data_IF_629239118736
#
_entry.id   IF_629239118736
#
_cell.length_a   1.000
_cell.length_b   1.000
_cell.length_c   1.000
_cell.angle_alpha   90.00
_cell.angle_beta   90.00
_cell.angle_gamma   90.00
#
_symmetry.space_group_name_H-M   'P 1'
#
loop_
_entity.id
_entity.type
_entity.pdbx_description
1 polymer ?
#
# COMPACT_ATOMS: atom_id res chain seq x y z
N UNK A 1 -9.93 15.99 16.80
CA UNK A 1 -10.11 14.78 17.60
C UNK A 1 -11.91 15.22 18.27
N UNK A 2 -12.71 14.19 17.32
CA UNK A 2 -14.73 14.35 17.43
C UNK A 2 -14.55 14.42 19.17
N UNK A 3 -15.85 15.45 19.51
CA UNK A 3 -15.78 16.05 20.93
C UNK A 3 -17.15 15.02 21.31
N UNK A 4 -18.19 14.24 20.46
CA UNK A 4 -19.23 13.49 21.02
C UNK A 4 -18.58 12.34 20.05
N UNK A 5 -18.74 10.94 21.08
CA UNK A 5 -18.47 9.78 19.99
C UNK A 5 -20.24 9.12 20.18
N UNK A 6 -20.99 9.39 19.87
CA UNK A 6 -22.46 9.16 19.75
C UNK A 6 -22.42 8.02 18.75
N UNK A 7 -21.65 7.81 17.44
CA UNK A 7 -21.60 6.71 16.85
C UNK A 7 -21.44 5.55 17.27
N UNK A 8 -21.10 5.49 18.72
CA UNK A 8 -20.47 4.40 19.91
C UNK A 8 -21.76 3.35 19.61
N UNK A 9 -23.11 4.32 19.96
CA UNK A 9 -24.30 3.96 20.09
C UNK A 9 -25.20 4.00 19.45
N UNK A 10 -25.06 3.79 18.35
CA UNK A 10 -25.64 3.81 17.01
C UNK A 10 -26.00 4.52 16.19
N UNK A 11 -25.21 6.15 16.72
CA UNK A 11 -26.49 7.21 16.30
C UNK A 11 -25.55 8.14 14.99
N UNK A 12 -25.81 8.47 13.96
CA UNK A 12 -25.42 9.33 13.08
C UNK A 12 -24.19 10.81 13.77
N UNK A 13 -23.72 10.53 14.04
CA UNK A 13 -22.52 12.26 14.61
C UNK A 13 -22.37 13.10 13.80
N UNK A 14 -23.10 13.16 12.12
CA UNK A 14 -22.65 14.00 11.01
C UNK A 14 -23.51 14.05 10.48
N UNK A 15 -23.58 15.79 9.36
CA UNK A 15 -24.74 16.18 8.97
C UNK A 15 -24.73 15.59 7.52
N UNK A 16 -23.89 14.60 7.34
CA UNK A 16 -24.74 13.63 6.26
C UNK A 16 -25.78 12.44 6.31
N UNK A 17 -26.45 12.65 5.95
CA UNK A 17 -27.56 12.30 5.80
C UNK A 17 -27.90 11.07 4.63
N UNK A 18 -27.18 10.84 3.78
CA UNK A 18 -27.32 10.15 2.63
C UNK A 18 -25.64 9.99 2.03
N UNK A 19 -25.95 8.67 1.26
CA UNK A 19 -24.66 8.13 0.66
C UNK A 19 -23.76 7.35 1.37
N UNK A 20 -24.19 6.86 2.43
CA UNK A 20 -23.25 6.27 3.60
C UNK A 20 -23.65 4.87 3.29
N UNK A 21 -24.29 4.41 2.17
CA UNK A 21 -24.04 3.00 1.95
C UNK A 21 -23.36 2.66 1.35
N UNK A 22 -23.00 0.51 1.63
CA UNK A 22 -21.44 0.54 0.91
C UNK A 22 -22.54 -1.11 -0.07
N UNK A 23 -21.95 -0.79 -1.25
CA UNK A 23 -22.35 -1.77 -2.61
C UNK A 23 -21.73 -2.50 -3.02
N UNK A 24 -22.29 -3.51 -3.98
CA UNK A 24 -20.54 -3.59 -4.88
C UNK A 24 -18.98 -4.44 -4.40
N UNK A 25 -18.17 -3.78 -4.83
CA UNK A 25 -17.07 -4.29 -4.40
C UNK A 25 -16.64 -3.56 -2.91
N UNK A 26 -17.33 -2.44 -2.49
CA UNK A 26 -17.19 -1.51 -1.07
C UNK A 26 -18.22 -2.30 -0.11
N UNK A 27 -19.08 -3.11 -0.11
CA UNK A 27 -19.56 -3.75 0.79
C UNK A 27 -19.06 -4.80 0.85
N UNK A 28 -17.86 -6.24 -0.34
CA UNK A 28 -17.31 -6.63 -0.01
C UNK A 28 -15.77 -6.39 1.21
N UNK A 29 -15.75 -5.07 0.87
CA UNK A 29 -14.24 -4.91 0.95
C UNK A 29 -14.76 -4.22 2.90
N UNK A 30 -15.64 -3.65 3.11
CA UNK A 30 -16.06 -3.45 4.59
C UNK A 30 -16.43 -4.70 5.30
N UNK A 31 -16.80 -5.78 5.01
CA UNK A 31 -17.31 -7.46 5.59
C UNK A 31 -15.81 -7.87 5.52
N UNK A 32 -15.00 -8.16 4.65
CA UNK A 32 -13.69 -8.58 4.82
C UNK A 32 -13.14 -7.94 6.07
N UNK A 33 -12.69 -6.58 5.84
CA UNK A 33 -12.05 -5.85 6.90
C UNK A 33 -12.83 -5.80 8.39
N UNK A 34 -14.29 -5.82 8.42
CA UNK A 34 -14.55 -6.20 9.72
C UNK A 34 -14.23 -7.72 10.20
N UNK A 35 -14.40 -8.93 9.10
CA UNK A 35 -13.89 -9.98 9.40
C UNK A 35 -12.55 -10.42 10.08
N UNK A 36 -11.80 -9.55 9.29
CA UNK A 36 -10.06 -9.38 9.77
C UNK A 36 -10.28 -9.02 11.03
N UNK A 37 -10.66 -7.92 11.59
CA UNK A 37 -10.46 -7.19 13.02
C UNK A 37 -10.89 -7.94 14.39
N UNK A 38 -12.51 -8.82 13.61
CA UNK A 38 -12.76 -10.02 14.52
C UNK A 38 -12.49 -10.93 14.89
N UNK A 39 -10.83 -11.03 13.83
CA UNK A 39 -10.42 -12.83 13.64
C UNK A 39 -9.51 -12.60 15.22
N UNK A 40 -9.60 -13.57 15.37
CA UNK A 40 -8.67 -14.06 17.13
C UNK A 40 -7.36 -14.08 16.89
N UNK A 41 -7.00 -14.63 15.44
CA UNK A 41 -5.72 -14.78 15.47
C UNK A 41 -4.95 -13.71 15.15
N UNK A 42 -3.69 -13.87 15.73
CA UNK A 42 -2.71 -12.53 15.69
C UNK A 42 -2.22 -12.44 13.85
N UNK A 43 -2.20 -11.84 13.22
CA UNK A 43 -1.87 -11.49 11.78
C UNK A 43 -1.30 -10.15 11.69
N UNK A 44 0.49 -9.81 10.91
CA UNK A 44 1.02 -9.48 10.60
C UNK A 44 0.15 -8.39 9.66
N UNK A 45 0.20 -7.25 9.04
CA UNK A 45 -0.34 -6.59 8.56
C UNK A 45 -0.25 -6.84 6.64
N UNK A 46 0.95 -7.65 6.55
CA UNK A 46 1.12 -8.21 4.99
C UNK A 46 0.21 -9.53 5.16
N UNK A 47 0.01 -10.15 5.95
CA UNK A 47 -0.79 -11.02 6.31
C UNK A 47 -2.41 -10.75 5.95
N UNK A 48 -2.63 -9.94 6.37
CA UNK A 48 -3.96 -9.09 6.62
C UNK A 48 -3.95 -8.51 5.12
N UNK A 49 -3.34 -8.09 4.40
CA UNK A 49 -3.29 -7.71 3.09
C UNK A 49 -3.40 -8.61 1.69
N UNK A 50 -2.72 -9.88 2.61
CA UNK A 50 -2.62 -11.04 1.47
C UNK A 50 -4.33 -11.54 1.38
N UNK A 51 -4.60 -11.87 2.65
CA UNK A 51 -5.69 -12.20 2.65
C UNK A 51 -6.79 -11.75 2.24
N UNK A 52 -6.99 -10.20 2.36
CA UNK A 52 -7.90 -9.20 2.26
C UNK A 52 -7.94 -8.94 0.54
N UNK A 53 -6.98 -9.41 -0.37
CA UNK A 53 -6.24 -8.91 -1.53
C UNK A 53 -7.37 -10.32 -2.10
N UNK A 54 -6.81 -11.69 -1.39
CA UNK A 54 -7.57 -12.80 -2.24
C UNK A 54 -8.61 -13.13 -2.05
N UNK A 55 -9.64 -12.39 -1.07
CA UNK A 55 -10.96 -12.66 -0.69
C UNK A 55 -11.53 -11.53 -1.50
N UNK A 56 -11.11 -10.29 -1.79
CA UNK A 56 -11.85 -9.19 -2.79
C UNK A 56 -11.63 -9.90 -4.46
N UNK A 57 -11.15 -11.14 -4.82
CA UNK A 57 -10.46 -11.44 -6.29
C UNK A 57 -9.11 -11.08 -6.70
N UNK A 58 -8.43 -9.99 -6.18
CA UNK A 58 -6.97 -9.38 -6.78
C UNK A 58 -6.32 -10.56 -7.14
N UNK A 59 -5.49 -10.25 -8.34
CA UNK A 59 -4.47 -10.77 -9.15
C UNK A 59 -3.00 -10.10 -9.26
N UNK A 60 -3.62 -9.23 -9.27
CA UNK A 60 -1.96 -8.07 -9.84
C UNK A 60 -1.78 -7.36 -8.45
N UNK A 61 -0.75 -7.14 -7.80
CA UNK A 61 0.01 -6.42 -6.58
C UNK A 61 0.96 -5.93 -6.97
N UNK A 62 1.24 -4.50 -7.00
CA UNK A 62 2.10 -3.23 -7.44
C UNK A 62 3.35 -3.10 -5.96
N UNK A 63 4.22 -3.17 -5.82
CA UNK A 63 5.07 -2.91 -4.54
C UNK A 63 5.46 -1.50 -5.06
N UNK A 64 5.52 -0.43 -4.65
CA UNK A 64 6.12 1.01 -5.21
C UNK A 64 7.31 0.81 -3.50
N UNK A 65 8.11 0.74 -3.45
CA UNK A 65 9.60 0.96 -2.70
C UNK A 65 10.07 2.13 -2.96
N UNK A 66 11.11 2.48 -1.36
CA UNK A 66 12.25 3.60 -1.62
C UNK A 66 13.48 2.26 -1.43
N UNK A 67 14.91 2.71 -2.43
CA UNK A 67 15.59 2.00 -2.52
C UNK A 67 16.48 1.57 -1.61
N UNK A 68 16.32 2.54 -0.13
CA UNK A 68 16.96 2.29 1.09
C UNK A 68 16.16 1.27 1.53
N UNK A 69 14.73 0.84 0.65
CA UNK A 69 14.27 -0.03 1.86
C UNK A 69 14.19 -1.18 0.71
N UNK A 70 15.24 -1.75 -0.22
CA UNK A 70 15.62 -3.07 -1.15
C UNK A 70 15.50 -4.16 -0.60
N UNK A 71 15.51 -4.42 0.53
CA UNK A 71 15.58 -6.14 1.13
C UNK A 71 14.33 -6.49 1.17
N UNK A 72 13.84 -5.01 2.04
CA UNK A 72 12.28 -5.28 3.22
C UNK A 72 11.32 -5.41 1.44
N UNK A 73 11.45 -4.84 0.83
CA UNK A 73 10.42 -4.62 -0.33
C UNK A 73 10.87 -6.28 -1.14
N UNK A 74 11.84 -6.75 -1.42
CA UNK A 74 12.46 -8.14 -1.85
C UNK A 74 11.69 -8.97 -0.95
N UNK A 75 11.57 -9.02 0.58
CA UNK A 75 11.02 -9.91 1.00
C UNK A 75 9.66 -9.87 0.69
N UNK A 76 8.70 -8.41 1.08
CA UNK A 76 7.45 -8.67 0.71
C UNK A 76 6.86 -9.21 -0.82
N UNK A 77 8.04 -8.76 -2.13
CA UNK A 77 7.94 -9.35 -3.25
C UNK A 77 7.49 -11.26 -3.06
N UNK A 78 8.88 -11.70 -2.52
CA UNK A 78 8.87 -13.42 -2.76
C UNK A 78 7.63 -13.81 -1.95
N UNK A 79 7.08 -13.28 -0.99
CA UNK A 79 6.40 -13.71 -0.04
C UNK A 79 4.23 -13.73 -0.82
N UNK A 80 4.34 -12.41 -1.80
CA UNK A 80 3.25 -12.16 -2.62
C UNK A 80 3.65 -12.73 -3.91
N UNK A 81 4.31 -12.96 -4.56
CA UNK A 81 4.78 -13.31 -5.90
C UNK A 81 3.99 -15.31 -5.68
N UNK A 82 3.66 -15.90 -4.62
CA UNK A 82 3.24 -17.15 -3.77
C UNK A 82 1.54 -17.46 -4.60
N UNK A 83 1.05 -16.29 -4.49
CA UNK A 83 -0.36 -16.09 -4.61
C UNK A 83 -0.71 -14.78 -5.75
N UNK A 84 -0.03 -14.09 -6.29
CA UNK A 84 -0.37 -13.11 -6.97
C UNK A 84 0.81 -12.70 -7.78
N UNK A 85 -0.13 -12.28 -9.54
CA UNK A 85 1.38 -11.78 -9.99
C UNK A 85 1.57 -10.10 -9.61
N UNK A 86 2.82 -9.97 -9.26
CA UNK A 86 3.45 -8.81 -8.47
C UNK A 86 4.39 -8.06 -9.03
N UNK A 87 4.31 -6.59 -9.05
CA UNK A 87 5.16 -5.60 -9.79
C UNK A 87 5.41 -5.13 -8.50
N UNK A 88 6.85 -4.32 -9.37
CA UNK A 88 7.74 -3.84 -8.03
C UNK A 88 8.07 -2.39 -8.74
N UNK A 89 8.17 -1.06 -7.97
CA UNK A 89 8.99 0.07 -8.88
C UNK A 89 9.71 0.79 -7.55
N UNK A 90 10.95 0.48 -8.46
CA UNK A 90 11.98 1.34 -7.11
C UNK A 90 11.59 3.14 -7.37
N UNK A 91 12.04 3.24 -5.96
CA UNK A 91 11.97 4.99 -6.11
C UNK A 91 12.16 6.10 -6.92
N UNK A 92 13.45 5.69 -7.39
CA UNK A 92 14.35 6.02 -8.52
C UNK A 92 14.30 5.88 -9.88
N UNK A 93 13.32 5.54 -10.10
CA UNK A 93 12.37 5.35 -11.51
C UNK A 93 12.34 6.64 -12.52
N UNK A 94 12.90 6.56 -13.55
CA UNK A 94 13.09 7.28 -15.19
C UNK A 94 14.46 7.83 -14.84
N UNK A 95 14.99 7.83 -13.85
CA UNK A 95 16.75 8.68 -13.43
C UNK A 95 16.28 10.02 -13.42
N UNK A 96 15.49 10.62 -12.78
CA UNK A 96 15.75 12.14 -13.38
C UNK A 96 16.45 12.76 -11.87
N UNK A 97 17.56 13.54 -12.65
CA UNK A 97 18.61 14.50 -12.23
C UNK A 97 17.75 15.20 -10.99
N UNK A 98 17.90 15.52 -9.51
CA UNK A 98 17.55 16.41 -8.88
C UNK A 98 17.76 17.64 -9.28
N UNK A 99 18.84 18.12 -10.41
CA UNK A 99 19.10 19.65 -10.18
C UNK A 99 18.25 19.80 -11.23
N UNK A 100 17.61 18.77 -12.22
CA UNK A 100 17.05 19.16 -13.08
C UNK A 100 15.18 19.81 -12.56
N UNK A 101 15.44 19.48 -11.71
CA UNK A 101 13.97 19.66 -10.56
C UNK A 101 14.28 20.80 -9.28
N UNK A 102 15.20 21.51 -9.40
CA UNK A 102 15.69 22.52 -8.46
C UNK A 102 16.13 22.16 -7.05
N UNK A 103 15.99 20.88 -6.97
CA UNK A 103 16.58 20.13 -6.21
C UNK A 103 18.02 19.86 -5.36
N UNK A 104 18.47 20.43 -4.28
CA UNK A 104 20.01 20.30 -4.00
C UNK A 104 20.31 18.98 -3.80
N UNK A 105 21.30 18.74 -4.43
CA UNK A 105 22.24 17.40 -4.09
C UNK A 105 22.72 17.75 -2.72
N UNK A 106 22.71 16.20 -1.75
CA UNK A 106 22.84 15.65 -0.82
C UNK A 106 24.57 15.35 -0.34
N UNK A 107 24.89 15.11 -1.51
CA UNK A 107 26.63 15.04 -1.35
C UNK A 107 27.03 15.75 -2.64
N UNK A 108 28.74 15.62 -2.93
CA UNK A 108 29.49 15.82 -3.93
C UNK A 108 29.42 15.03 -5.14
N UNK A 109 28.37 14.45 -5.56
CA UNK A 109 28.36 13.20 -6.39
C UNK A 109 27.90 14.02 -7.65
N UNK A 110 28.37 13.64 -9.17
CA UNK A 110 28.39 14.25 -10.27
C UNK A 110 26.84 14.74 -10.79
N UNK A 111 26.05 12.93 -10.21
CA UNK A 111 24.70 12.60 -10.40
C UNK A 111 23.83 12.23 -9.17
N UNK A 112 22.59 12.54 -9.12
CA UNK A 112 21.74 12.32 -7.74
C UNK A 112 20.29 12.31 -8.38
N UNK A 113 19.98 10.96 -8.55
CA UNK A 113 18.41 11.02 -8.81
C UNK A 113 17.47 11.37 -7.75
N UNK A 114 16.78 12.55 -8.14
CA UNK A 114 15.17 12.51 -7.58
C UNK A 114 14.38 11.10 -7.50
N UNK A 115 13.50 10.88 -6.34
CA UNK A 115 12.49 10.10 -6.08
C UNK A 115 11.44 10.54 -7.43
N UNK A 116 10.92 9.63 -8.15
CA UNK A 116 9.76 9.89 -9.22
C UNK A 116 8.28 8.85 -8.22
N UNK A 117 7.74 9.31 -8.02
CA UNK A 117 6.63 8.93 -7.06
C UNK A 117 5.48 8.72 -8.17
N UNK A 118 5.32 9.70 -8.91
CA UNK A 118 4.16 9.91 -10.17
C UNK A 118 4.31 8.67 -11.15
N UNK A 119 5.56 8.25 -11.63
CA UNK A 119 6.72 7.40 -12.36
C UNK A 119 6.08 6.08 -11.92
N UNK A 120 6.70 6.01 -10.38
CA UNK A 120 6.23 4.78 -9.75
C UNK A 120 4.41 4.23 -9.85
N UNK A 121 3.64 5.33 -9.51
CA UNK A 121 2.22 4.82 -9.83
C UNK A 121 2.25 5.07 -11.41
N UNK A 122 2.33 5.54 -11.98
CA UNK A 122 1.81 5.44 -13.65
C UNK A 122 2.22 4.09 -14.53
N UNK A 123 4.02 3.62 -14.02
CA UNK A 123 4.08 1.84 -14.61
C UNK A 123 2.74 0.71 -13.97
N UNK A 124 2.73 1.06 -12.57
CA UNK A 124 1.87 0.24 -12.13
C UNK A 124 0.12 0.21 -12.81
N UNK A 125 -0.07 1.22 -12.93
CA UNK A 125 -1.38 1.71 -13.55
C UNK A 125 -1.23 0.89 -14.61
N UNK A 126 0.18 0.96 -15.71
CA UNK A 126 -0.18 0.17 -16.67
C UNK A 126 -0.07 -1.26 -16.93
N UNK A 127 0.77 -1.41 -15.47
CA UNK A 127 0.87 -3.27 -14.87
C UNK A 127 -0.99 -3.41 -15.05
N UNK A 128 -1.43 -2.83 -14.76
CA UNK A 128 -3.21 -2.75 -14.45
C UNK A 128 -3.16 -3.47 -13.18
N UNK A 129 -2.17 -2.74 -12.05
CA UNK A 129 -2.73 -3.58 -10.35
C UNK A 129 -3.75 -3.22 -10.10
N UNK A 130 -3.90 -4.37 -9.17
CA UNK A 130 -5.60 -4.35 -8.71
C UNK A 130 -5.58 -3.55 -6.78
N UNK A 131 -4.05 -3.60 -6.32
CA UNK A 131 -3.45 -2.47 -5.37
C UNK A 131 -2.09 -2.60 -5.47
N UNK A 132 -2.20 -1.47 -4.91
CA UNK A 132 -0.71 -1.16 -4.53
C UNK A 132 -0.27 -0.77 -3.23
N UNK A 133 1.11 -1.37 -2.96
CA UNK A 133 1.51 -1.20 -1.83
C UNK A 133 2.51 -0.40 -1.69
N UNK A 134 2.70 0.89 -0.78
CA UNK A 134 3.60 1.76 -0.93
C UNK A 134 4.60 1.16 0.40
N UNK A 135 5.45 0.77 0.06
CA UNK A 135 6.74 0.46 1.08
C UNK A 135 8.22 1.63 1.42
N UNK A 136 8.40 1.89 2.86
CA UNK A 136 9.50 3.17 2.97
C UNK A 136 9.31 4.64 2.17
N UNK A 137 8.18 4.81 1.71
CA UNK A 137 7.96 6.16 0.75
C UNK A 137 7.79 7.13 1.53
N UNK A 138 8.73 8.26 1.83
CA UNK A 138 8.99 9.56 2.66
C UNK A 138 7.67 10.09 2.26
N UNK A 139 7.18 11.02 3.61
CA UNK A 139 5.88 12.12 3.37
C UNK A 139 6.05 12.73 2.22
N UNK A 140 4.86 12.48 1.53
CA UNK A 140 4.80 13.43 -0.03
C UNK A 140 5.05 12.61 -1.02
N UNK A 141 6.10 11.63 -1.25
CA UNK A 141 6.06 10.75 -2.30
C UNK A 141 5.13 9.95 -2.58
N UNK A 142 4.45 9.14 -1.15
CA UNK A 142 3.43 8.46 -0.84
C UNK A 142 1.96 8.86 -1.16
N UNK A 143 2.00 10.16 -0.72
CA UNK A 143 0.98 11.40 -1.20
C UNK A 143 0.96 11.77 -2.77
N UNK A 144 1.68 11.76 -3.04
CA UNK A 144 1.64 12.19 -4.60
C UNK A 144 1.58 10.41 -5.21
N UNK A 145 2.10 9.58 -5.05
CA UNK A 145 2.24 7.84 -5.31
C UNK A 145 0.61 8.08 -5.18
N UNK A 146 -0.08 8.33 -4.08
CA UNK A 146 -1.41 7.53 -3.81
C UNK A 146 -2.68 8.55 -4.87
N UNK A 147 -2.27 9.79 -4.71
CA UNK A 147 -2.86 10.77 -6.03
C UNK A 147 -3.12 10.27 -7.41
N UNK A 148 -1.74 9.58 -8.13
CA UNK A 148 -2.07 9.21 -9.12
C UNK A 148 -2.63 7.88 -9.27
N UNK A 149 -1.99 6.75 -8.15
CA UNK A 149 -2.78 5.42 -8.19
C UNK A 149 -3.84 5.41 -8.72
N UNK A 150 -4.26 4.18 -9.99
CA UNK A 150 -5.65 4.29 -10.35
C UNK A 150 -6.39 3.33 -9.51
N UNK A 151 -5.17 2.36 -8.85
CA UNK A 151 -5.90 1.40 -8.11
C UNK A 151 -5.30 1.94 -6.28
N UNK A 152 -6.40 1.27 -5.34
CA UNK A 152 -6.18 1.83 -3.98
C UNK A 152 -4.73 1.40 -3.88
N UNK A 153 -4.17 1.98 -3.06
CA UNK A 153 -2.93 2.05 -2.42
C UNK A 153 -3.19 1.96 -0.56
N UNK A 154 -2.40 1.66 -0.43
CA UNK A 154 -1.77 1.28 1.00
C UNK A 154 -0.63 1.30 1.43
N UNK A 155 -0.31 1.87 2.38
CA UNK A 155 1.09 1.69 3.45
C UNK A 155 1.14 0.68 3.83
N UNK A 156 2.23 -0.53 3.67
CA UNK A 156 3.01 -1.18 4.62
C UNK A 156 3.78 -0.53 5.76
N UNK A 157 4.04 -0.33 6.87
CA UNK A 157 4.51 0.13 7.86
C UNK A 157 5.61 -0.89 7.53
N UNK A 158 7.25 -0.42 7.99
CA UNK A 158 8.08 -1.13 7.77
C UNK A 158 8.72 -2.02 9.14
N UNK A 159 8.36 -1.33 10.40
CA UNK A 159 7.98 -2.13 11.54
C UNK A 159 7.44 -3.31 11.63
N UNK A 160 6.23 -3.70 10.88
CA UNK A 160 5.44 -4.66 10.89
C UNK A 160 6.14 -5.92 9.91
N UNK A 161 7.24 -5.90 9.41
CA UNK A 161 7.56 -6.66 8.20
C UNK A 161 8.41 -7.94 9.49
N UNK A 162 7.55 -8.67 9.03
CA UNK A 162 8.30 -10.30 9.88
C UNK A 162 10.03 -10.58 10.04
N UNK A 163 10.50 -10.11 10.98
CA UNK A 163 12.07 -9.68 10.89
C UNK A 163 12.80 -11.31 10.67
N UNK A 164 12.20 -12.68 10.39
CA UNK A 164 12.38 -14.12 10.41
C UNK A 164 11.38 -14.56 9.43
N UNK A 165 12.25 -15.09 8.09
CA UNK A 165 11.99 -16.69 7.84
C UNK A 165 10.58 -17.13 7.32
N UNK A 166 9.88 -17.12 8.64
CA UNK A 166 8.66 -18.00 8.05
C UNK A 166 7.31 -17.52 8.49
N UNK A 167 6.63 -16.81 7.44
CA UNK A 167 5.12 -16.53 7.51
C UNK A 167 4.55 -17.74 6.49
N UNK A 168 4.63 -18.87 7.16
CA UNK A 168 3.41 -19.81 6.39
C UNK A 168 1.78 -18.39 6.05
N UNK A 169 1.62 -18.19 5.06
CA UNK A 169 0.94 -17.21 4.76
C UNK A 169 -0.35 -18.98 3.94
N UNK A 170 0.15 -19.32 3.95
CA UNK A 170 -0.31 -20.99 3.60
C UNK A 170 -1.29 -21.82 4.41
N UNK A 171 -2.01 -20.73 5.04
CA UNK A 171 -3.26 -20.96 5.62
C UNK A 171 -4.48 -20.58 5.80
N UNK A 172 -4.25 -20.02 4.23
CA UNK A 172 -5.60 -18.69 3.66
C UNK A 172 -6.64 -19.64 3.41
N UNK A 173 -7.82 -20.56 3.91
CA UNK A 173 -8.82 -20.66 2.87
C UNK A 173 -9.29 -20.12 2.46
#
# INVERSE_FOLDING_TARGET
MCRNKECLTGKNCSVIKSGLGYNGENLKSIQISAWLESDPVKRTKLEEIAIYSKRLGYRKIGIAFCIEHEREARLVYDILSRYFEVFSVCCKVCSIEKESLNIKKTGDLEFEAACNPIGQALLLNDDRTDLNIMLGLKTGYDILFSKYSEAPSITLPLLELPYQGDSEIDFIE
#
